data_IF_284396749635
#
_entry.id   IF_284396749635
#
_cell.length_a   1.000
_cell.length_b   1.000
_cell.length_c   1.000
_cell.angle_alpha   90.00
_cell.angle_beta   90.00
_cell.angle_gamma   90.00
#
_symmetry.space_group_name_H-M   'P 1'
#
loop_
_entity.id
_entity.type
_entity.pdbx_description
1 polymer ?
#
# COMPACT_ATOMS: atom_id res chain seq x y z
N UNK A 1 -26.04 -55.44 44.21
CA UNK A 1 -25.08 -56.48 44.12
C UNK A 1 -23.69 -55.84 43.96
N UNK A 2 -22.48 -56.40 43.54
CA UNK A 2 -21.61 -55.84 43.48
C UNK A 2 -21.80 -54.91 42.51
N UNK A 3 -21.13 -53.57 42.68
CA UNK A 3 -22.05 -52.32 41.61
C UNK A 3 -20.79 -51.20 41.56
N UNK A 4 -20.58 -51.11 40.46
CA UNK A 4 -20.28 -49.07 40.26
C UNK A 4 -21.07 -48.17 40.36
N UNK A 5 -20.53 -47.74 41.84
CA UNK A 5 -21.48 -46.60 42.35
C UNK A 5 -20.85 -45.44 42.32
N UNK A 6 -19.52 -45.09 41.96
CA UNK A 6 -18.98 -43.78 41.49
C UNK A 6 -17.81 -43.63 40.35
N UNK A 7 -18.01 -42.32 39.85
CA UNK A 7 -16.43 -41.77 39.34
C UNK A 7 -16.47 -40.45 39.33
N UNK A 8 -14.99 -40.69 39.94
CA UNK A 8 -14.42 -39.24 39.91
C UNK A 8 -12.58 -38.81 39.78
N UNK A 9 -12.56 -37.71 39.20
CA UNK A 9 -11.24 -37.46 39.05
C UNK A 9 -10.58 -36.36 39.93
N UNK A 10 -9.26 -36.26 40.10
CA UNK A 10 -8.27 -35.56 40.74
C UNK A 10 -8.52 -34.62 40.04
N UNK A 11 -8.70 -32.84 41.07
CA UNK A 11 -9.05 -31.89 40.61
C UNK A 11 -7.36 -31.13 40.55
N UNK A 12 -6.94 -30.01 40.18
CA UNK A 12 -7.64 -29.90 39.11
C UNK A 12 -6.95 -30.60 37.71
N UNK A 13 -7.85 -30.31 36.64
CA UNK A 13 -7.31 -31.27 35.63
C UNK A 13 -6.82 -29.86 34.65
N UNK A 14 -5.63 -30.10 33.66
CA UNK A 14 -5.24 -29.36 32.93
C UNK A 14 -5.22 -30.61 31.27
N UNK A 15 -4.77 -29.60 30.39
CA UNK A 15 -4.64 -30.72 29.03
C UNK A 15 -2.74 -30.65 29.12
N UNK A 16 -2.76 -31.78 28.83
CA UNK A 16 -1.51 -32.56 28.48
C UNK A 16 -0.65 -32.73 30.15
N UNK A 17 -1.71 -32.86 31.15
CA UNK A 17 -0.95 -33.62 32.35
C UNK A 17 -1.94 -34.42 32.81
N UNK A 18 -1.36 -35.01 33.97
CA UNK A 18 -2.02 -36.80 34.15
C UNK A 18 -3.02 -36.16 34.95
N UNK A 19 -4.40 -36.86 35.29
CA UNK A 19 -4.91 -36.12 36.36
C UNK A 19 -5.80 -38.25 36.71
N UNK A 20 -6.05 -38.55 37.99
CA UNK A 20 -5.75 -39.60 38.57
C UNK A 20 -7.67 -39.65 38.63
N UNK A 21 -8.32 -40.87 37.61
CA UNK A 21 -9.64 -41.06 37.38
C UNK A 21 -9.73 -42.13 38.41
N UNK A 22 -10.66 -42.30 39.39
CA UNK A 22 -11.20 -43.08 40.53
C UNK A 22 -12.36 -43.58 40.17
N UNK A 23 -12.77 -45.00 40.28
CA UNK A 23 -14.06 -45.71 40.11
C UNK A 23 -13.98 -46.30 41.24
N UNK A 24 -14.87 -46.10 42.10
CA UNK A 24 -15.87 -46.47 43.21
C UNK A 24 -16.85 -47.66 43.14
N UNK A 25 -16.84 -48.66 44.32
CA UNK A 25 -18.25 -49.44 44.24
C UNK A 25 -17.56 -50.40 45.45
N UNK A 26 -18.81 -51.61 45.02
CA UNK A 26 -18.99 -52.88 45.76
C UNK A 26 -17.56 -53.87 45.55
N UNK A 27 -17.56 -54.74 46.16
CA UNK A 27 -16.21 -56.24 45.51
C UNK A 27 -17.37 -57.39 45.68
N UNK A 28 -17.26 -58.54 44.69
CA UNK A 28 -16.16 -58.29 43.56
C UNK A 28 -16.21 -57.77 42.45
N UNK A 29 -15.60 -57.53 41.65
CA UNK A 29 -15.58 -56.58 40.32
C UNK A 29 -14.32 -56.92 39.30
N UNK A 30 -14.98 -57.58 38.41
CA UNK A 30 -13.90 -58.33 37.54
C UNK A 30 -13.14 -57.01 36.31
N UNK A 31 -13.64 -56.08 36.30
CA UNK A 31 -13.58 -55.00 34.82
C UNK A 31 -14.32 -54.15 35.18
N UNK A 32 -13.57 -52.84 34.82
CA UNK A 32 -14.09 -51.55 34.34
C UNK A 32 -13.89 -50.83 33.18
N UNK A 33 -15.02 -50.48 32.38
CA UNK A 33 -14.98 -49.58 30.67
C UNK A 33 -15.21 -48.31 31.29
N UNK A 34 -14.38 -47.56 31.12
CA UNK A 34 -13.88 -46.33 31.74
C UNK A 34 -14.20 -45.38 29.92
N UNK A 35 -14.90 -44.65 29.71
CA UNK A 35 -14.96 -43.73 28.89
C UNK A 35 -14.63 -42.36 28.70
N UNK A 36 -13.34 -41.87 28.92
CA UNK A 36 -12.93 -40.67 29.15
C UNK A 36 -13.78 -38.90 28.80
N UNK A 37 -14.82 -39.04 27.86
CA UNK A 37 -14.62 -37.88 27.38
C UNK A 37 -14.34 -37.25 26.12
N UNK A 38 -12.77 -37.77 25.61
CA UNK A 38 -12.58 -37.59 24.81
C UNK A 38 -11.81 -38.47 23.55
N UNK A 39 -13.36 -39.30 22.86
CA UNK A 39 -13.14 -40.46 22.19
C UNK A 39 -12.21 -41.39 22.69
N UNK A 40 -11.55 -41.47 23.82
CA UNK A 40 -11.07 -42.59 24.37
C UNK A 40 -11.82 -43.25 25.38
N UNK A 41 -11.95 -44.77 25.06
CA UNK A 41 -12.82 -45.96 25.86
C UNK A 41 -11.72 -46.98 26.41
N UNK A 42 -11.79 -47.35 27.16
CA UNK A 42 -10.50 -48.44 27.75
C UNK A 42 -11.71 -49.41 28.56
N UNK A 43 -11.12 -50.57 28.90
CA UNK A 43 -11.56 -51.45 29.57
C UNK A 43 -10.52 -52.11 30.23
N UNK A 44 -10.65 -51.81 31.93
CA UNK A 44 -9.52 -52.19 32.59
C UNK A 44 -10.14 -53.93 33.92
N UNK A 45 -9.06 -55.03 33.58
CA UNK A 45 -9.12 -55.68 34.64
C UNK A 45 -8.78 -55.25 35.61
N UNK A 46 -9.65 -55.71 36.62
CA UNK A 46 -9.52 -55.00 38.24
C UNK A 46 -9.75 -56.40 38.82
N UNK A 47 -9.29 -56.15 39.81
CA UNK A 47 -9.00 -56.98 41.13
C UNK A 47 -10.09 -56.97 42.25
N UNK A 48 -10.08 -55.05 42.57
CA UNK A 48 -11.01 -54.51 43.40
C UNK A 48 -11.35 -53.29 43.18
N UNK A 49 -12.39 -52.98 43.58
CA UNK A 49 -12.79 -51.50 43.92
C UNK A 49 -12.05 -50.86 45.31
N UNK A 50 -11.72 -49.87 45.41
CA UNK A 50 -11.71 -48.64 44.14
C UNK A 50 -10.68 -49.15 43.51
N UNK A 51 -10.88 -48.72 42.14
CA UNK A 51 -9.61 -48.51 40.85
C UNK A 51 -9.26 -47.37 40.51
N UNK A 52 -7.93 -47.24 40.53
CA UNK A 52 -7.56 -45.55 40.10
C UNK A 52 -7.02 -45.73 38.94
N UNK A 53 -6.96 -44.82 38.03
CA UNK A 53 -6.20 -44.92 36.54
C UNK A 53 -5.53 -43.79 36.10
N UNK A 54 -4.59 -43.07 35.69
CA UNK A 54 -4.35 -41.88 35.46
C UNK A 54 -4.47 -41.21 33.66
N UNK A 55 -5.05 -40.56 33.23
CA UNK A 55 -5.48 -40.29 32.13
C UNK A 55 -4.94 -38.89 31.74
N UNK A 56 -4.83 -38.50 30.53
CA UNK A 56 -4.07 -37.41 30.16
C UNK A 56 -5.12 -36.97 28.88
N UNK A 57 -5.73 -35.64 28.50
CA UNK A 57 -6.80 -35.11 27.94
C UNK A 57 -5.47 -34.39 26.82
N UNK A 58 -5.76 -34.31 25.93
CA UNK A 58 -5.16 -33.17 24.64
C UNK A 58 -6.09 -32.25 24.57
N UNK A 59 -7.54 -32.22 24.78
CA UNK A 59 -7.97 -31.21 24.38
C UNK A 59 -8.86 -30.14 25.58
N UNK A 60 -9.13 -29.02 25.80
CA UNK A 60 -9.71 -28.34 26.93
C UNK A 60 -11.28 -28.30 26.62
N UNK A 61 -12.03 -28.31 27.96
CA UNK A 61 -13.22 -27.89 27.94
C UNK A 61 -13.91 -29.01 28.51
N UNK A 62 -15.44 -28.86 28.77
CA UNK A 62 -15.98 -30.26 29.81
C UNK A 62 -15.88 -31.31 29.24
N UNK A 63 -15.92 -32.80 30.08
CA UNK A 63 -15.98 -33.92 29.30
C UNK A 63 -17.01 -34.75 30.56
N UNK A 64 -17.27 -35.47 29.60
CA UNK A 64 -18.23 -36.26 30.71
C UNK A 64 -17.62 -37.82 30.84
N UNK A 65 -17.36 -38.19 31.67
CA UNK A 65 -16.34 -39.46 32.26
C UNK A 65 -17.68 -40.39 32.63
N UNK A 66 -17.70 -41.81 32.30
CA UNK A 66 -18.42 -42.70 32.33
C UNK A 66 -17.79 -44.33 32.72
N UNK A 67 -17.80 -45.02 33.71
CA UNK A 67 -17.68 -46.10 34.40
C UNK A 67 -18.75 -47.17 33.96
N UNK A 68 -18.52 -48.41 33.55
CA UNK A 68 -19.57 -49.50 33.88
C UNK A 68 -18.94 -50.64 34.18
N UNK A 69 -19.48 -51.01 35.23
CA UNK A 69 -19.05 -52.50 36.00
C UNK A 69 -19.27 -53.38 34.90
N UNK A 70 -18.42 -54.16 34.55
CA UNK A 70 -18.47 -55.58 33.73
C UNK A 70 -17.37 -57.01 34.51
N UNK A 71 -18.24 -57.54 33.98
CA UNK A 71 -17.56 -58.79 34.12
C UNK A 71 -18.41 -59.99 35.36
N UNK A 72 -18.34 -59.83 36.53
CA UNK A 72 -19.36 -59.79 37.69
C UNK A 72 -19.93 -59.18 38.61
N UNK A 73 -19.84 -57.60 38.19
CA UNK A 73 -20.25 -56.47 38.70
C UNK A 73 -21.15 -55.81 37.60
N UNK A 74 -21.82 -54.88 37.89
CA UNK A 74 -23.02 -54.40 37.27
C UNK A 74 -22.72 -52.51 38.12
N UNK A 75 -23.66 -51.81 36.69
CA UNK A 75 -23.70 -50.35 37.68
C UNK A 75 -22.81 -49.64 36.34
N UNK A 76 -23.61 -48.22 36.44
CA UNK A 76 -23.35 -47.14 35.60
C UNK A 76 -22.72 -45.85 36.17
N UNK A 77 -21.83 -45.43 36.10
CA UNK A 77 -21.41 -43.76 37.05
C UNK A 77 -20.70 -43.05 36.03
N UNK A 78 -21.41 -41.56 36.21
CA UNK A 78 -21.09 -40.58 35.13
C UNK A 78 -20.42 -39.55 35.95
N UNK A 79 -19.06 -38.37 35.78
CA UNK A 79 -19.27 -37.20 35.99
C UNK A 79 -18.40 -36.56 34.91
N UNK A 80 -18.92 -35.13 35.71
CA UNK A 80 -18.15 -33.81 34.79
C UNK A 80 -17.35 -33.56 35.24
N UNK A 81 -15.95 -33.43 34.15
CA UNK A 81 -14.80 -32.57 34.45
C UNK A 81 -14.19 -31.25 33.29
N UNK A 82 -14.00 -30.89 34.23
CA UNK A 82 -14.13 -29.44 33.44
C UNK A 82 -12.07 -28.97 32.83
N UNK A 83 -11.70 -29.56 31.95
CA UNK A 83 -9.86 -29.65 31.55
C UNK A 83 -9.78 -28.47 30.77
N UNK A 84 -9.14 -27.75 31.85
CA UNK A 84 -8.52 -26.27 31.72
C UNK A 84 -7.68 -26.65 30.50
N UNK A 85 -6.95 -25.62 29.45
CA UNK A 85 -6.06 -25.42 28.70
C UNK A 85 -4.59 -25.06 29.30
N UNK A 86 -4.02 -25.88 28.81
CA UNK A 86 -2.61 -26.26 29.33
C UNK A 86 -2.02 -24.79 28.69
N UNK A 87 -0.56 -24.16 29.93
CA UNK A 87 0.38 -23.61 29.43
C UNK A 87 -0.02 -22.25 28.51
N UNK A 88 -1.27 -21.70 28.55
CA UNK A 88 -1.09 -20.36 28.13
C UNK A 88 -0.58 -19.13 29.38
N UNK A 89 -0.15 -17.59 29.59
CA UNK A 89 0.09 -17.28 30.18
C UNK A 89 -0.45 -17.34 31.82
N UNK A 90 -2.27 -17.61 31.56
CA UNK A 90 -3.24 -17.73 32.53
C UNK A 90 -2.61 -18.45 33.68
N UNK A 91 -1.58 -19.42 33.59
CA UNK A 91 -1.34 -20.26 34.58
C UNK A 91 -0.07 -19.85 35.38
N UNK A 92 0.75 -18.71 35.03
CA UNK A 92 1.93 -18.16 36.09
C UNK A 92 0.88 -17.17 37.03
N UNK A 93 0.22 -16.95 36.59
CA UNK A 93 -0.86 -16.01 37.19
C UNK A 93 -1.92 -16.53 38.33
N UNK A 94 -1.41 -17.97 38.49
CA UNK A 94 -2.24 -18.83 39.84
C UNK A 94 -1.12 -18.98 40.73
N UNK A 95 0.34 -18.97 40.17
CA UNK A 95 1.41 -18.99 40.97
C UNK A 95 1.93 -17.61 41.96
N UNK A 96 1.66 -17.22 40.72
CA UNK A 96 2.32 -15.35 40.89
C UNK A 96 0.72 -14.47 41.73
N UNK A 97 0.94 -13.97 42.25
CA UNK A 97 -0.46 -13.21 42.41
C UNK A 97 -0.38 -12.05 41.07
N UNK A 98 -0.94 -12.43 40.05
CA UNK A 98 -1.37 -11.36 39.18
C UNK A 98 -2.32 -10.94 39.37
N UNK A 99 -2.32 -9.51 39.88
CA UNK A 99 -3.62 -9.36 40.72
C UNK A 99 -4.04 -8.63 39.52
N UNK A 100 -5.53 -9.22 39.36
CA UNK A 100 -6.59 -9.59 37.95
C UNK A 100 -5.74 -10.15 37.23
N UNK A 101 -6.49 -10.90 36.58
CA UNK A 101 -6.79 -11.33 35.18
C UNK A 101 -5.99 -9.71 34.49
N UNK A 102 -4.27 -10.31 33.55
CA UNK A 102 -4.40 -8.49 32.68
C UNK A 102 -5.59 -8.39 32.09
N UNK A 103 -6.16 -7.35 32.04
CA UNK A 103 -6.98 -7.37 30.85
C UNK A 103 -5.69 -7.16 29.62
N UNK A 104 -5.89 -7.87 28.81
CA UNK A 104 -5.00 -7.37 27.25
C UNK A 104 -5.67 -6.73 26.79
N UNK A 105 -4.94 -5.13 27.19
CA UNK A 105 -5.98 -4.19 27.06
C UNK A 105 -5.29 -3.30 25.24
N UNK A 106 -6.26 -3.41 24.43
CA UNK A 106 -6.04 -3.46 23.48
C UNK A 106 -4.70 -2.41 22.62
N UNK A 107 -3.41 -2.36 22.43
CA UNK A 107 -2.58 -1.38 21.99
C UNK A 107 -3.54 0.27 21.86
N UNK A 108 -2.73 1.20 21.62
CA UNK A 108 -3.45 2.58 21.44
C UNK A 108 -2.24 3.63 21.37
N UNK A 109 -2.43 4.22 19.92
CA UNK A 109 -1.94 5.16 19.34
C UNK A 109 -2.25 6.71 20.35
N UNK A 110 -1.44 7.55 20.54
CA UNK A 110 -1.61 8.69 21.17
C UNK A 110 -1.70 9.84 20.76
N UNK A 111 -0.44 9.60 19.62
CA UNK A 111 -0.14 10.67 19.07
C UNK A 111 1.05 9.57 18.26
N UNK A 112 1.49 10.72 16.86
CA UNK A 112 2.52 10.52 15.54
C UNK A 112 2.74 11.52 15.41
N UNK A 113 4.67 11.88 15.49
CA UNK A 113 5.10 12.68 14.80
C UNK A 113 6.16 12.37 13.87
N UNK A 114 5.81 12.36 12.89
CA UNK A 114 5.94 11.58 11.31
C UNK A 114 6.68 12.45 10.52
N UNK A 115 7.30 12.74 9.70
CA UNK A 115 7.53 13.11 8.12
C UNK A 115 6.59 12.12 7.37
N UNK A 116 5.29 12.05 6.76
CA UNK A 116 4.44 11.08 6.47
C UNK A 116 4.50 11.26 4.72
N UNK A 117 6.25 10.70 4.27
CA UNK A 117 6.58 10.69 2.67
C UNK A 117 7.46 9.40 2.25
N UNK A 118 7.79 9.55 1.27
CA UNK A 118 8.29 8.00 1.06
C UNK A 118 10.09 8.46 1.99
N UNK A 119 10.91 7.67 2.24
CA UNK A 119 11.73 7.53 3.33
C UNK A 119 11.53 8.48 4.72
N UNK A 120 10.72 9.18 4.54
CA UNK A 120 10.03 10.04 5.35
C UNK A 120 10.26 9.57 7.27
N UNK A 121 10.81 9.50 8.14
CA UNK A 121 10.99 9.00 9.58
C UNK A 121 9.65 9.68 10.50
N UNK A 122 9.45 8.98 12.00
CA UNK A 122 8.61 9.40 12.47
C UNK A 122 8.71 7.96 14.06
N UNK A 123 7.88 8.96 14.52
CA UNK A 123 7.85 7.90 15.43
C UNK A 123 6.34 7.44 15.87
N UNK A 124 5.95 7.14 16.61
CA UNK A 124 4.23 6.27 16.83
C UNK A 124 4.35 6.09 18.47
N UNK A 125 3.48 7.20 19.07
CA UNK A 125 3.77 6.87 20.52
C UNK A 125 2.20 6.24 21.30
N UNK A 126 2.70 5.66 21.80
CA UNK A 126 0.99 5.11 22.82
C UNK A 126 1.31 4.08 23.96
N UNK A 127 0.80 3.26 24.17
CA UNK A 127 0.38 2.36 25.00
C UNK A 127 0.35 1.01 24.48
N UNK A 128 0.43 -0.08 25.24
CA UNK A 128 -0.08 -1.81 25.42
C UNK A 128 0.57 -2.01 24.10
N UNK A 129 1.71 -1.69 23.78
CA UNK A 129 2.15 -1.89 21.89
C UNK A 129 2.86 -3.12 22.71
N UNK A 130 3.31 -3.79 23.98
CA UNK A 130 4.06 -4.75 24.36
C UNK A 130 5.80 -4.49 23.97
N UNK A 131 6.49 -5.77 24.10
CA UNK A 131 7.62 -5.64 23.86
C UNK A 131 8.42 -6.27 22.96
N UNK A 132 7.52 -6.92 22.39
CA UNK A 132 7.84 -8.02 20.82
C UNK A 132 7.33 -7.10 19.67
N UNK A 133 8.17 -6.83 18.78
CA UNK A 133 8.34 -6.44 17.85
C UNK A 133 6.89 -6.69 16.88
N UNK A 134 6.13 -5.50 16.43
CA UNK A 134 4.70 -5.99 16.13
C UNK A 134 4.99 -5.42 14.50
N UNK A 135 4.20 -4.96 13.68
CA UNK A 135 4.25 -4.27 12.55
C UNK A 135 3.18 -2.51 12.76
N UNK A 136 3.64 -1.65 12.29
CA UNK A 136 2.54 -0.40 11.68
C UNK A 136 2.11 -0.29 10.07
N UNK A 137 1.16 -0.04 10.07
CA UNK A 137 0.81 -0.10 8.50
C UNK A 137 -0.32 1.29 8.11
N UNK A 138 0.24 1.68 7.26
CA UNK A 138 -0.97 2.57 6.58
C UNK A 138 -1.59 2.28 5.63
N UNK A 139 -2.84 3.00 5.79
CA UNK A 139 -3.71 2.42 5.00
C UNK A 139 -3.95 3.52 3.63
N UNK A 140 -3.12 3.38 2.74
CA UNK A 140 -2.70 3.76 1.88
C UNK A 140 -4.00 3.43 0.14
N UNK A 141 -4.19 4.25 -0.39
CA UNK A 141 -5.08 4.06 -1.20
C UNK A 141 -4.47 4.03 -2.86
N UNK A 142 -4.25 3.51 -4.03
CA UNK A 142 -3.89 4.05 -5.33
C UNK A 142 -4.47 5.14 -5.95
N UNK A 143 -4.08 5.79 -6.71
CA UNK A 143 -5.13 6.51 -7.72
C UNK A 143 -6.07 5.91 -8.11
N UNK A 144 -6.55 4.74 -8.75
CA UNK A 144 -7.15 3.88 -8.73
C UNK A 144 -8.36 3.70 -8.36
N UNK A 145 -8.14 3.79 -6.36
CA UNK A 145 -8.94 3.59 -5.71
C UNK A 145 -8.58 2.21 -4.90
N UNK A 146 -8.09 1.69 -5.08
CA UNK A 146 -7.41 0.49 -4.84
C UNK A 146 -6.76 0.52 -3.77
N UNK A 147 -6.93 -0.66 -2.81
CA UNK A 147 -6.54 -0.69 -1.28
C UNK A 147 -4.69 -0.74 -1.46
N UNK A 148 -4.05 -0.17 -0.77
CA UNK A 148 -2.18 -0.49 -0.73
C UNK A 148 -1.85 -0.25 0.47
N UNK A 149 -1.78 -1.53 1.60
CA UNK A 149 -1.50 -1.44 2.67
C UNK A 149 -0.18 -1.41 2.50
N UNK A 150 0.40 -0.31 3.39
CA UNK A 150 1.63 -0.02 3.49
C UNK A 150 2.46 0.09 4.48
N UNK A 151 3.23 -1.13 4.77
CA UNK A 151 3.87 -1.28 6.14
C UNK A 151 5.06 -0.90 6.19
N UNK A 152 5.15 -0.18 7.27
CA UNK A 152 6.46 0.83 7.36
C UNK A 152 7.26 0.05 8.11
N UNK A 153 8.73 0.50 7.44
CA UNK A 153 9.78 -0.06 8.63
C UNK A 153 10.46 0.52 9.44
N UNK A 154 10.36 -0.47 10.60
CA UNK A 154 10.34 -0.30 12.05
C UNK A 154 11.90 -0.38 12.56
N UNK A 155 12.69 0.77 12.79
CA UNK A 155 13.64 0.97 13.55
C UNK A 155 14.38 0.40 14.88
N UNK A 156 13.17 1.10 15.79
CA UNK A 156 13.06 0.84 17.20
C UNK A 156 11.67 0.77 17.34
N UNK A 157 11.35 -0.51 18.89
CA UNK A 157 10.18 -1.03 19.06
C UNK A 157 10.50 -1.09 20.83
N UNK A 158 9.60 -0.14 21.19
CA UNK A 158 9.21 -0.04 22.69
C UNK A 158 8.08 -0.37 22.65
N UNK A 159 7.72 -0.69 24.33
CA UNK A 159 5.87 -0.63 25.39
C UNK A 159 5.18 0.23 25.29
N UNK A 160 5.94 1.93 24.45
CA UNK A 160 5.05 2.96 24.14
C UNK A 160 5.48 4.00 23.27
N UNK A 161 6.31 3.55 22.26
CA UNK A 161 6.97 4.25 21.39
C UNK A 161 7.83 3.15 20.01
N UNK A 162 7.50 3.39 19.35
CA UNK A 162 8.05 2.78 17.69
C UNK A 162 8.59 3.70 16.48
N UNK A 163 10.34 3.44 16.57
CA UNK A 163 10.28 4.32 15.48
C UNK A 163 9.68 3.75 14.08
N UNK A 164 9.60 4.57 13.08
CA UNK A 164 9.18 4.18 11.94
C UNK A 164 9.94 4.64 10.81
N UNK A 165 10.06 3.81 9.85
CA UNK A 165 10.25 4.98 8.02
C UNK A 165 9.41 4.37 7.14
N UNK A 166 9.02 5.20 6.23
CA UNK A 166 8.05 5.01 5.30
C UNK A 166 9.00 4.51 4.24
N UNK A 167 8.40 3.05 3.05
CA UNK A 167 9.12 2.98 2.37
C UNK A 167 9.19 4.21 1.04
N UNK A 168 10.95 3.56 0.47
CA UNK A 168 11.32 4.31 -0.35
C UNK A 168 10.33 4.18 -1.74
N UNK A 169 10.03 3.13 -2.46
CA UNK A 169 9.28 2.93 -3.57
C UNK A 169 8.06 2.97 -3.47
N UNK A 170 7.43 3.44 -2.66
CA UNK A 170 5.90 3.90 -3.01
C UNK A 170 5.60 4.44 -3.85
N UNK A 171 5.41 4.41 -4.76
CA UNK A 171 4.48 5.01 -5.89
C UNK A 171 2.86 4.72 -6.47
N UNK A 172 2.64 5.05 -7.39
CA UNK A 172 1.23 5.22 -7.48
C UNK A 172 -0.12 5.82 -6.71
N UNK A 173 0.20 6.66 -5.70
CA UNK A 173 -0.49 7.09 -5.09
C UNK A 173 -0.57 8.25 -4.79
N UNK A 174 -1.79 8.83 -4.88
CA UNK A 174 -1.98 10.25 -4.21
C UNK A 174 -1.24 11.01 -3.06
N UNK A 175 -1.67 11.89 -3.04
CA UNK A 175 -1.41 13.30 -1.61
C UNK A 175 -3.25 13.18 -1.14
N UNK A 176 -2.84 12.26 0.33
CA UNK A 176 -4.17 11.67 0.56
C UNK A 176 -3.89 11.77 2.19
N UNK A 177 -5.07 12.06 2.52
CA UNK A 177 -6.12 11.91 4.50
C UNK A 177 -5.78 10.07 4.09
N UNK A 178 -4.83 9.32 5.18
CA UNK A 178 -4.99 8.18 5.37
C UNK A 178 -4.41 8.02 6.94
N UNK A 179 -4.46 6.82 7.69
CA UNK A 179 -4.77 6.25 8.49
C UNK A 179 -3.47 5.14 9.10
N UNK A 180 -2.30 5.06 9.73
CA UNK A 180 -1.52 4.69 10.72
C UNK A 180 -2.53 3.75 11.42
N UNK A 181 -2.13 2.32 11.41
CA UNK A 181 -2.40 1.37 12.74
C UNK A 181 -1.27 0.20 13.43
N UNK A 182 -1.32 0.35 14.38
CA UNK A 182 0.02 -0.70 15.13
C UNK A 182 -0.59 -2.11 15.38
N UNK A 183 -0.07 -2.97 14.90
CA UNK A 183 -0.38 -4.50 15.14
C UNK A 183 0.30 -5.51 15.95
N UNK A 184 0.08 -5.82 16.90
CA UNK A 184 1.24 -6.75 17.79
C UNK A 184 1.28 -8.05 17.29
N UNK A 185 2.44 -8.61 18.14
CA UNK A 185 2.03 -10.05 17.69
C UNK A 185 1.68 -11.35 17.99
N UNK A 186 0.58 -10.43 18.61
CA UNK A 186 -0.67 -11.17 19.00
C UNK A 186 -2.06 -10.99 17.85
N UNK A 187 -1.48 -10.53 17.11
CA UNK A 187 -2.41 -9.65 16.55
C UNK A 187 -3.60 -8.69 17.01
N UNK A 188 -3.29 -8.54 18.02
CA UNK A 188 -4.17 -7.04 18.71
C UNK A 188 -3.85 -6.24 17.62
N UNK A 189 -5.07 -5.02 17.37
CA UNK A 189 -4.61 -4.18 16.42
C UNK A 189 -5.39 -3.16 16.92
N UNK A 190 -4.32 -1.63 17.22
CA UNK A 190 -4.52 0.09 17.53
C UNK A 190 -5.63 0.22 16.95
N UNK A 191 -6.05 1.70 17.69
CA UNK A 191 -7.20 2.75 16.99
C UNK A 191 -6.09 3.14 16.13
N UNK A 192 -7.20 3.47 14.68
CA UNK A 192 -6.92 3.95 13.45
C UNK A 192 -5.66 5.92 13.78
N UNK A 193 -5.01 5.89 13.23
CA UNK A 193 -4.07 7.10 13.88
C UNK A 193 -4.10 8.26 12.38
N UNK A 194 -4.95 9.42 12.06
CA UNK A 194 -5.05 10.01 10.98
C UNK A 194 -3.93 10.90 10.26
N UNK A 195 -3.25 10.72 9.31
CA UNK A 195 -2.49 10.86 9.17
C UNK A 195 -2.26 11.88 7.38
N UNK A 196 -1.75 12.99 7.27
CA UNK A 196 -1.21 13.20 6.01
C UNK A 196 -0.58 12.42 5.21
N UNK A 197 -0.34 11.98 4.28
CA UNK A 197 0.78 11.45 3.78
C UNK A 197 0.98 12.32 2.29
N UNK A 198 1.83 12.48 1.73
CA UNK A 198 2.65 13.53 0.59
C UNK A 198 3.10 12.87 0.15
N UNK A 199 2.82 12.22 -1.39
CA UNK A 199 3.71 11.30 -2.67
C UNK A 199 5.15 12.07 -2.99
N UNK A 200 5.97 11.11 -3.42
CA UNK A 200 6.98 11.45 -4.08
C UNK A 200 6.73 12.28 -5.45
N UNK A 201 7.04 13.01 -6.07
CA UNK A 201 6.85 13.71 -7.01
C UNK A 201 8.14 13.17 -8.16
N UNK A 202 7.31 12.94 -9.29
CA UNK A 202 8.23 12.86 -10.51
C UNK A 202 8.27 13.82 -11.52
N UNK A 203 9.06 13.98 -12.11
CA UNK A 203 8.90 14.64 -13.64
C UNK A 203 9.26 14.15 -14.80
N UNK A 204 8.21 14.70 -15.76
CA UNK A 204 7.81 14.05 -17.39
C UNK A 204 8.31 15.18 -18.35
N UNK A 205 8.89 15.04 -18.98
CA UNK A 205 8.27 16.09 -20.19
C UNK A 205 6.79 15.71 -20.98
N UNK A 206 6.16 16.68 -21.23
CA UNK A 206 4.74 16.54 -22.19
C UNK A 206 5.60 16.23 -23.72
N UNK A 207 5.17 14.44 -23.90
CA UNK A 207 5.00 14.35 -25.89
C UNK A 207 4.66 14.74 -26.38
N UNK A 208 5.01 15.97 -27.85
CA UNK A 208 4.61 16.54 -28.97
C UNK A 208 3.14 16.18 -28.94
N UNK A 209 2.76 14.81 -29.47
CA UNK A 209 1.91 14.05 -29.58
C UNK A 209 0.61 14.52 -28.74
N UNK A 210 1.27 15.06 -27.65
CA UNK A 210 -0.31 15.18 -26.63
C UNK A 210 -0.71 16.74 -26.69
N UNK A 211 0.23 17.64 -27.35
CA UNK A 211 -0.06 18.88 -27.69
C UNK A 211 -1.34 19.00 -28.59
N UNK A 212 -2.53 19.75 -28.06
CA UNK A 212 -4.14 19.81 -28.71
C UNK A 212 -3.32 20.68 -30.15
N UNK A 213 -4.82 21.12 -30.08
CA UNK A 213 -4.75 22.13 -31.90
C UNK A 213 -3.60 22.86 -31.74
N UNK A 214 -3.14 22.85 -32.51
CA UNK A 214 -1.51 24.48 -32.98
C UNK A 214 -2.30 24.69 -33.97
N UNK A 215 -2.30 25.84 -34.12
CA UNK A 215 -2.37 27.41 -34.84
C UNK A 215 -1.18 27.21 -35.42
N UNK A 216 -0.77 26.65 -36.17
CA UNK A 216 0.84 27.20 -37.07
C UNK A 216 0.65 29.33 -37.82
N UNK A 217 1.16 29.84 -37.47
CA UNK A 217 1.32 30.91 -38.19
C UNK A 217 1.93 30.73 -39.90
N UNK A 218 1.45 31.28 -40.55
CA UNK A 218 1.82 30.39 -42.01
C UNK A 218 1.74 31.45 -42.95
N UNK A 219 2.58 33.09 -42.38
CA UNK A 219 2.93 34.09 -42.94
C UNK A 219 4.34 33.82 -44.02
N UNK A 220 4.72 33.14 -43.73
CA UNK A 220 6.47 32.70 -44.44
C UNK A 220 6.56 32.53 -45.54
N UNK A 221 7.84 31.81 -46.34
CA UNK A 221 8.01 31.17 -47.10
C UNK A 221 8.05 29.56 -46.97
N UNK A 222 8.34 29.52 -45.71
CA UNK A 222 7.82 27.97 -45.28
C UNK A 222 8.18 27.87 -43.72
N UNK A 223 6.62 27.36 -43.43
CA UNK A 223 6.38 27.14 -41.68
C UNK A 223 6.25 25.50 -41.70
N UNK A 224 6.40 25.50 -40.47
CA UNK A 224 5.79 24.03 -39.67
C UNK A 224 6.14 24.50 -37.91
N UNK A 225 5.46 23.79 -37.86
CA UNK A 225 5.23 23.99 -35.95
C UNK A 225 4.75 22.83 -35.31
N UNK A 226 5.01 21.94 -34.65
CA UNK A 226 4.99 20.50 -34.41
C UNK A 226 5.18 19.22 -35.75
N UNK A 227 4.41 18.50 -36.04
CA UNK A 227 3.98 17.99 -37.10
C UNK A 227 2.99 18.63 -38.40
N UNK A 228 2.38 19.63 -37.83
CA UNK A 228 1.40 20.56 -39.12
C UNK A 228 2.69 21.04 -40.00
N UNK A 229 2.48 20.45 -41.21
CA UNK A 229 3.05 21.07 -42.16
C UNK A 229 2.12 21.36 -42.82
N UNK A 230 1.90 23.18 -43.48
CA UNK A 230 0.93 23.84 -44.31
C UNK A 230 1.22 23.19 -45.85
N UNK A 231 0.06 21.93 -46.11
CA UNK A 231 -0.07 21.50 -47.49
C UNK A 231 -0.04 22.15 -48.53
N UNK A 232 -0.47 23.36 -48.52
CA UNK A 232 -1.30 24.70 -48.98
C UNK A 232 0.05 25.31 -49.75
N UNK A 233 1.09 25.59 -48.72
CA UNK A 233 2.58 25.87 -48.82
C UNK A 233 2.79 25.57 -49.56
N UNK A 234 2.25 24.34 -51.17
CA UNK A 234 3.38 24.33 -52.46
C UNK A 234 2.87 25.76 -53.16
N UNK A 235 3.27 26.50 -52.30
CA UNK A 235 4.03 27.72 -53.15
C UNK A 235 5.55 26.87 -53.52
N UNK A 236 5.64 26.72 -53.89
CA UNK A 236 7.12 26.32 -54.57
C UNK A 236 7.51 27.25 -54.88
N UNK A 237 8.22 27.61 -53.57
CA UNK A 237 9.42 28.88 -54.27
C UNK A 237 10.48 27.96 -55.12
N UNK A 238 10.08 28.57 -56.30
CA UNK A 238 10.82 28.36 -57.51
C UNK A 238 12.24 28.97 -57.21
N UNK A 239 13.18 28.18 -56.45
CA UNK A 239 14.41 28.39 -56.16
C UNK A 239 15.13 28.21 -57.25
N UNK A 240 15.36 28.88 -57.89
CA UNK A 240 16.33 28.49 -59.60
C UNK A 240 17.72 27.47 -59.85
N UNK A 241 17.43 26.68 -58.25
CA UNK A 241 18.56 25.93 -58.01
C UNK A 241 17.74 24.15 -57.24
N UNK A 242 16.84 23.93 -57.67
CA UNK A 242 15.80 22.81 -56.98
C UNK A 242 15.32 22.75 -56.13
N UNK A 243 14.01 21.80 -55.98
CA UNK A 243 13.55 21.52 -54.95
C UNK A 243 14.11 21.35 -52.96
N UNK A 244 13.73 22.07 -52.91
CA UNK A 244 14.47 21.96 -51.45
C UNK A 244 13.09 21.16 -50.67
N UNK A 245 13.70 19.77 -50.10
CA UNK A 245 12.92 18.91 -49.72
C UNK A 245 12.10 19.82 -48.44
N UNK A 246 11.04 20.33 -47.73
CA UNK A 246 10.92 20.79 -46.55
C UNK A 246 11.82 20.48 -45.21
N UNK A 247 12.18 20.97 -44.40
CA UNK A 247 12.80 20.36 -43.39
C UNK A 247 12.36 20.32 -42.37
N UNK A 248 11.36 19.40 -42.33
CA UNK A 248 10.63 18.55 -41.07
C UNK A 248 11.22 18.81 -40.27
N UNK A 249 10.98 19.58 -39.69
CA UNK A 249 11.94 19.81 -38.03
C UNK A 249 11.56 18.48 -37.11
N UNK A 250 12.21 17.28 -36.93
CA UNK A 250 11.73 16.53 -36.05
C UNK A 250 11.72 17.37 -34.77
N UNK A 251 10.38 17.44 -33.75
CA UNK A 251 10.24 18.00 -32.48
C UNK A 251 11.39 17.24 -31.50
N UNK A 252 11.74 17.38 -31.12
CA UNK A 252 12.52 16.79 -29.80
C UNK A 252 12.19 17.22 -28.62
N UNK A 253 11.62 18.21 -28.74
CA UNK A 253 10.87 18.79 -26.72
C UNK A 253 8.63 18.52 -27.48
N UNK A 254 8.31 19.44 -26.33
CA UNK A 254 6.92 19.61 -26.35
C UNK A 254 6.65 20.56 -27.26
N UNK A 255 6.85 21.06 -27.89
CA UNK A 255 6.62 22.29 -29.18
C UNK A 255 7.71 23.17 -29.59
N UNK A 256 7.63 23.01 -31.05
CA UNK A 256 9.00 23.41 -31.95
C UNK A 256 8.09 24.03 -33.29
N UNK A 257 9.07 24.62 -33.98
CA UNK A 257 8.68 25.46 -35.34
C UNK A 257 9.91 25.61 -35.99
N UNK A 258 9.97 25.97 -37.12
CA UNK A 258 10.94 26.87 -37.80
C UNK A 258 9.99 27.43 -38.91
N UNK A 259 10.56 28.91 -39.11
CA UNK A 259 10.05 29.53 -39.73
C UNK A 259 11.14 30.15 -41.03
N UNK A 260 10.83 30.15 -41.99
CA UNK A 260 12.01 30.57 -43.26
C UNK A 260 11.11 31.58 -44.11
N UNK A 261 11.94 32.67 -44.62
CA UNK A 261 11.82 33.52 -45.93
C UNK A 261 12.92 33.32 -46.73
N UNK A 262 12.44 32.96 -48.11
CA UNK A 262 13.37 33.14 -48.80
C UNK A 262 14.24 34.40 -49.67
N UNK A 263 15.31 33.90 -50.28
CA UNK A 263 15.86 35.37 -50.54
C UNK A 263 15.11 36.41 -51.44
N UNK A 264 14.03 35.99 -52.35
CA UNK A 264 13.05 36.72 -52.99
C UNK A 264 11.83 37.22 -52.28
N UNK A 265 11.86 37.12 -50.86
CA UNK A 265 11.03 37.74 -50.10
C UNK A 265 10.47 39.11 -50.00
N UNK A 266 9.27 39.65 -50.49
CA UNK A 266 8.99 41.16 -50.57
C UNK A 266 8.45 41.40 -48.87
N UNK A 267 9.78 42.23 -48.25
CA UNK A 267 9.56 42.56 -47.20
C UNK A 267 9.46 41.23 -45.61
N UNK A 268 8.92 41.92 -44.47
CA UNK A 268 9.28 40.96 -43.24
C UNK A 268 7.98 40.51 -43.20
N UNK A 269 7.79 38.94 -42.53
CA UNK A 269 7.16 38.17 -42.60
C UNK A 269 6.79 37.87 -41.10
N UNK A 270 5.42 38.08 -40.39
CA UNK A 270 5.42 37.94 -39.18
C UNK A 270 4.22 37.18 -38.88
N UNK A 271 3.96 36.06 -38.00
CA UNK A 271 2.61 35.90 -37.59
C UNK A 271 2.83 35.00 -35.86
N UNK A 272 2.14 34.39 -35.87
CA UNK A 272 2.33 33.44 -34.09
C UNK A 272 1.66 32.31 -34.07
N UNK A 273 2.76 31.50 -33.38
CA UNK A 273 2.27 30.08 -33.53
C UNK A 273 1.25 29.93 -32.05
N UNK A 274 0.39 28.89 -31.82
CA UNK A 274 -0.26 28.76 -30.73
C UNK A 274 -0.62 27.58 -29.95
N UNK A 275 -0.10 26.92 -29.62
CA UNK A 275 0.22 25.34 -28.54
C UNK A 275 -0.76 25.11 -27.58
N UNK A 276 -1.83 24.40 -27.43
CA UNK A 276 -2.61 23.57 -26.20
C UNK A 276 -2.33 22.71 -25.95
N UNK A 277 -1.54 23.07 -23.95
CA UNK A 277 -1.25 21.32 -23.54
C UNK A 277 -2.28 20.39 -22.74
N UNK A 278 -2.43 19.66 -23.13
CA UNK A 278 -3.33 18.99 -22.33
C UNK A 278 -3.27 19.45 -21.20
N UNK A 279 -4.67 18.70 -20.57
CA UNK A 279 -5.25 18.68 -19.26
C UNK A 279 -4.73 17.95 -18.36
N UNK A 280 -4.03 18.38 -17.62
CA UNK A 280 -3.18 17.39 -16.79
C UNK A 280 -4.29 17.24 -15.42
N UNK A 281 -3.96 15.48 -14.93
CA UNK A 281 -4.76 14.88 -13.99
C UNK A 281 -3.87 14.34 -12.85
N UNK A 282 -4.76 14.06 -11.76
CA UNK A 282 -4.15 13.26 -10.76
C UNK A 282 -3.08 14.04 -9.90
N UNK A 283 -2.99 15.88 -10.05
CA UNK A 283 -2.17 15.79 -9.04
C UNK A 283 -1.17 16.56 -10.08
N UNK A 284 -0.87 16.10 -11.11
CA UNK A 284 0.07 16.72 -12.71
C UNK A 284 -0.15 17.88 -12.72
N UNK A 285 0.71 18.74 -12.44
CA UNK A 285 0.94 20.15 -12.84
C UNK A 285 1.75 20.32 -13.78
N UNK A 286 1.80 21.98 -14.63
CA UNK A 286 3.15 22.43 -15.45
C UNK A 286 4.08 22.74 -14.56
N UNK A 287 5.43 22.36 -14.32
CA UNK A 287 7.01 22.96 -13.45
C UNK A 287 7.25 23.46 -14.34
N UNK A 288 7.94 23.08 -15.66
CA UNK A 288 8.97 23.95 -15.91
C UNK A 288 9.17 24.19 -17.55
N UNK A 289 9.71 25.06 -17.81
CA UNK A 289 9.97 25.54 -19.74
C UNK A 289 11.36 24.99 -19.60
N UNK A 290 11.98 24.41 -20.74
CA UNK A 290 12.96 24.12 -20.81
C UNK A 290 13.21 24.30 -22.50
N UNK A 291 14.16 25.38 -22.69
CA UNK A 291 14.47 25.80 -23.98
C UNK A 291 15.16 24.73 -24.45
N UNK A 292 15.36 24.14 -25.77
CA UNK A 292 16.45 22.84 -25.99
C UNK A 292 17.26 23.61 -27.31
N UNK A 293 16.20 24.48 -28.08
CA UNK A 293 16.89 25.24 -29.33
C UNK A 293 16.42 26.25 -29.79
N UNK A 294 17.18 27.14 -30.15
CA UNK A 294 16.44 28.68 -30.37
C UNK A 294 17.69 29.44 -31.06
N UNK A 295 17.07 29.38 -32.97
CA UNK A 295 18.16 29.91 -33.37
C UNK A 295 17.55 31.02 -34.53
N UNK A 296 17.96 32.11 -34.67
CA UNK A 296 17.62 33.08 -35.34
C UNK A 296 18.46 33.64 -36.44
N UNK A 297 18.10 33.64 -37.91
CA UNK A 297 19.39 34.28 -38.77
C UNK A 297 18.72 35.31 -39.46
N UNK A 298 19.03 36.58 -38.69
CA UNK A 298 17.94 38.22 -39.28
C UNK A 298 17.05 38.14 -39.05
N UNK A 299 15.90 37.10 -38.60
CA UNK A 299 14.57 37.04 -37.89
C UNK A 299 14.58 37.22 -36.22
N UNK A 300 13.41 37.13 -35.69
CA UNK A 300 13.50 37.36 -34.42
C UNK A 300 12.55 36.23 -33.86
N UNK A 301 12.58 36.15 -32.50
CA UNK A 301 11.37 34.68 -31.63
C UNK A 301 10.97 35.55 -30.45
N UNK A 302 9.63 35.58 -30.33
CA UNK A 302 9.14 36.20 -28.36
C UNK A 302 8.34 35.10 -28.06
N UNK A 303 8.59 34.15 -27.21
CA UNK A 303 7.88 33.35 -26.48
C UNK A 303 8.98 32.02 -25.65
N UNK A 304 7.88 30.94 -25.36
CA UNK A 304 6.95 30.75 -25.17
C UNK A 304 6.10 31.85 -24.11
N UNK A 305 5.27 32.59 -24.76
CA UNK A 305 4.58 32.97 -23.77
C UNK A 305 3.16 32.09 -23.30
N UNK A 306 2.80 32.52 -22.11
CA UNK A 306 1.32 31.85 -21.07
C UNK A 306 2.14 31.22 -20.84
N UNK A 307 2.51 30.65 -20.23
CA UNK A 307 3.42 29.43 -19.05
C UNK A 307 3.25 29.79 -17.93
N UNK A 308 2.57 28.83 -17.12
CA UNK A 308 2.21 29.30 -15.76
C UNK A 308 2.01 28.16 -14.72
N UNK A 309 3.52 28.27 -13.89
CA UNK A 309 3.48 27.70 -13.12
C UNK A 309 2.58 26.76 -12.22
N UNK A 310 2.85 25.89 -12.08
CA UNK A 310 1.66 24.92 -11.30
C UNK A 310 -0.05 25.49 -11.97
N UNK A 311 -0.17 25.21 -13.28
CA UNK A 311 -0.88 25.03 -13.65
C UNK A 311 -1.41 23.81 -14.09
N UNK A 312 -2.72 23.20 -14.23
CA UNK A 312 -3.05 21.80 -14.67
C UNK A 312 -3.16 22.13 -16.11
N UNK A 313 -3.22 23.06 -17.23
CA UNK A 313 -3.68 23.22 -18.44
C UNK A 313 -2.50 24.94 -18.70
N UNK A 314 -2.63 24.67 -20.16
CA UNK A 314 -2.05 26.22 -20.61
C UNK A 314 -2.21 26.27 -22.32
N UNK A 315 -1.82 27.72 -22.29
CA UNK A 315 -2.06 27.85 -23.92
C UNK A 315 -0.14 28.49 -24.07
N UNK A 316 0.65 28.02 -24.66
CA UNK A 316 1.71 28.55 -25.21
C UNK A 316 1.18 29.32 -26.46
N UNK A 317 2.21 30.64 -26.63
CA UNK A 317 2.48 31.04 -28.14
C UNK A 317 4.02 31.56 -28.18
N UNK A 318 4.15 31.37 -29.32
CA UNK A 318 5.60 32.06 -29.99
C UNK A 318 5.09 33.02 -30.95
N UNK A 319 5.77 33.86 -30.73
CA UNK A 319 5.94 35.25 -31.85
C UNK A 319 7.07 35.26 -32.49
N UNK A 320 7.10 35.28 -33.58
CA UNK A 320 8.24 34.90 -35.01
C UNK A 320 8.16 36.15 -36.25
N UNK A 321 8.95 36.39 -36.56
CA UNK A 321 9.31 37.38 -37.67
C UNK A 321 10.90 36.84 -38.52
N UNK A 322 10.53 36.97 -39.73
CA UNK A 322 11.55 36.62 -40.81
C UNK A 322 11.81 37.59 -41.68
N UNK A 323 12.65 38.02 -41.88
CA UNK A 323 12.98 38.80 -42.98
C UNK A 323 13.70 38.23 -44.12
N UNK A 324 13.78 38.70 -45.40
CA UNK A 324 14.15 38.40 -46.79
C UNK A 324 15.30 37.31 -46.63
N UNK A 325 15.88 35.94 -46.85
CA UNK A 325 16.95 35.39 -46.59
C UNK A 325 17.15 35.26 -45.09
N UNK A 326 16.11 34.82 -44.20
CA UNK A 326 16.19 34.77 -43.31
C UNK A 326 15.33 33.51 -42.67
N UNK A 327 15.70 32.84 -41.29
CA UNK A 327 15.39 31.79 -40.83
C UNK A 327 14.73 32.01 -39.14
N UNK A 328 14.03 31.48 -38.85
CA UNK A 328 14.14 31.13 -37.51
C UNK A 328 13.74 29.71 -36.77
N UNK A 329 14.11 29.35 -36.27
CA UNK A 329 13.56 27.81 -35.44
C UNK A 329 13.70 27.58 -33.99
N UNK A 330 13.11 26.66 -33.30
CA UNK A 330 12.68 27.14 -31.81
C UNK A 330 12.23 25.33 -31.30
N UNK A 331 12.95 24.64 -30.28
CA UNK A 331 12.23 23.86 -29.45
C UNK A 331 12.30 23.84 -28.25
N UNK A 332 11.40 23.63 -27.16
CA UNK A 332 11.22 23.90 -25.89
C UNK A 332 10.38 22.20 -25.27
N UNK A 333 11.30 21.93 -24.41
CA UNK A 333 10.78 20.70 -23.30
C UNK A 333 9.27 21.64 -22.03
N UNK A 334 8.05 20.85 -22.23
CA UNK A 334 7.12 21.26 -21.54
C UNK A 334 7.55 20.25 -20.11
N UNK A 335 7.82 20.37 -18.99
CA UNK A 335 7.90 20.01 -17.85
C UNK A 335 6.69 19.67 -16.80
N UNK A 336 5.85 18.57 -16.56
CA UNK A 336 5.23 18.36 -15.75
C UNK A 336 5.29 17.75 -14.32
N UNK A 337 5.23 17.96 -13.78
CA UNK A 337 5.65 17.19 -12.38
C UNK A 337 3.95 16.57 -11.51
N UNK A 338 4.15 15.51 -10.73
CA UNK A 338 3.08 15.05 -10.28
C UNK A 338 3.53 13.68 -9.48
N UNK A 339 2.53 12.93 -8.71
CA UNK A 339 2.95 11.46 -8.03
C UNK A 339 3.43 10.62 -8.38
N UNK A 340 4.45 9.91 -7.88
CA UNK A 340 5.43 9.04 -9.15
C UNK A 340 4.20 7.73 -9.17
N UNK A 341 4.33 7.27 -10.63
CA UNK A 341 3.87 6.14 -10.77
C UNK A 341 2.31 6.24 -10.82
N UNK A 342 1.66 7.77 -11.37
CA UNK A 342 0.28 7.39 -11.48
C UNK A 342 0.39 8.82 -13.27
N UNK A 343 -0.50 8.20 -13.70
CA UNK A 343 -0.32 9.04 -14.81
C UNK A 343 -0.93 10.24 -14.89
N UNK A 344 -0.49 11.44 -15.55
CA UNK A 344 -0.67 12.75 -15.56
C UNK A 344 -2.49 12.90 -16.65
N UNK A 345 -2.71 11.85 -17.18
CA UNK A 345 -4.18 11.75 -17.94
C UNK A 345 -5.24 11.47 -17.51
#
# INVERSE_FOLDING_TARGET
MPDVTAISVSTPVTVNQPATVTVTGANPCGAVRIDFGDAQVITFPISQLPFSVNHTWATAGVKTLTALGMGNCAGTASTVVNVQPGGGLGQLCAIVDCGATPTLTAPRITAVLSVNRPEGVGAVLGKNFGLAKGSVIAALKRWDGADQPTPLEITKWTGKMIEVRWPADISGVMDQQTRLQVVTPTNAKSNEWPVVFSAALDVAVIPWEEVGPVKCGVDSNSDSCGDQWDPDDERSVFLFFGTITPWAVPCAGTICGLHYNAWAAIGDDKDTDVFVLPTLKNGWQLSSLEKLSWDTTGGSLTGPLGFVPNATQGTLTMKWMVTPNDDVSYDFAVRIAGPRGVPHK
#
